data_IF_391667849048
#
_entry.id   IF_391667849048
#
_cell.length_a   1.000
_cell.length_b   1.000
_cell.length_c   1.000
_cell.angle_alpha   90.00
_cell.angle_beta   90.00
_cell.angle_gamma   90.00
#
_symmetry.space_group_name_H-M   'P 1'
#
loop_
_entity.id
_entity.type
_entity.pdbx_description
1 polymer ?
#
# COMPACT_ATOMS: atom_id res chain seq x y z
N UNK A 1 -23.36 -5.37 4.31
CA UNK A 1 -23.34 -4.25 5.78
C UNK A 1 -22.26 -4.51 6.81
N UNK A 2 -22.11 -5.75 7.08
CA UNK A 2 -20.94 -6.23 7.72
C UNK A 2 -19.59 -5.63 7.84
N UNK A 3 -19.44 -6.63 6.27
CA UNK A 3 -17.68 -6.28 5.45
C UNK A 3 -17.42 -4.40 5.56
N UNK A 4 -18.17 -3.74 5.64
CA UNK A 4 -18.10 -2.53 5.37
C UNK A 4 -17.63 -2.04 6.94
N UNK A 5 -18.49 -2.67 7.55
CA UNK A 5 -18.27 -2.02 9.25
C UNK A 5 -16.93 -2.41 9.79
N UNK A 6 -16.56 -3.48 9.42
CA UNK A 6 -15.19 -4.67 9.60
C UNK A 6 -14.03 -3.71 9.51
N UNK A 7 -13.85 -3.42 7.47
CA UNK A 7 -12.91 -2.63 7.23
C UNK A 7 -12.64 -1.15 7.80
N UNK A 8 -13.85 -0.15 8.45
CA UNK A 8 -13.85 0.61 9.24
C UNK A 8 -13.24 0.41 10.34
N UNK A 9 -13.66 -0.73 10.79
CA UNK A 9 -13.02 -0.94 12.31
C UNK A 9 -11.55 -1.53 12.25
N UNK A 10 -11.34 -1.95 11.49
CA UNK A 10 -9.55 -1.97 11.12
C UNK A 10 -9.15 -0.95 10.54
N UNK A 11 -9.23 -0.13 10.01
CA UNK A 11 -8.37 1.20 9.76
C UNK A 11 -8.44 1.97 11.13
N UNK A 12 -9.35 2.11 11.68
CA UNK A 12 -9.66 2.83 13.09
C UNK A 12 -8.62 2.21 13.89
N UNK A 13 -8.42 0.81 14.09
CA UNK A 13 -7.38 0.23 14.98
C UNK A 13 -6.07 0.60 14.67
N UNK A 14 -5.90 0.68 12.90
CA UNK A 14 -4.58 0.66 13.13
C UNK A 14 -4.21 2.08 13.48
N UNK A 15 -5.28 2.89 13.51
CA UNK A 15 -4.94 4.62 13.32
C UNK A 15 -4.60 4.54 15.17
N UNK A 16 -5.27 4.05 16.22
CA UNK A 16 -5.06 4.02 17.48
C UNK A 16 -4.13 3.17 17.84
N UNK A 17 -3.71 2.10 17.14
CA UNK A 17 -2.66 1.57 18.04
C UNK A 17 -1.29 1.92 17.70
N UNK A 18 -1.03 2.94 16.12
CA UNK A 18 -0.24 3.83 15.96
C UNK A 18 0.34 5.26 16.95
N UNK A 19 -1.30 5.70 17.00
CA UNK A 19 -1.18 6.74 17.71
C UNK A 19 -0.52 6.72 19.42
N UNK A 20 -1.17 5.10 19.65
CA UNK A 20 -0.78 4.30 20.99
C UNK A 20 0.97 4.69 21.20
N UNK A 21 1.35 3.52 19.89
CA UNK A 21 2.96 3.82 19.69
C UNK A 21 3.61 4.84 20.24
N UNK A 22 3.57 5.94 19.26
CA UNK A 22 4.08 7.43 19.36
C UNK A 22 4.00 7.98 20.65
N UNK A 23 2.65 8.27 21.22
CA UNK A 23 2.70 8.47 22.68
C UNK A 23 3.64 7.67 23.62
N UNK A 24 3.50 6.43 23.55
CA UNK A 24 4.73 5.78 24.34
C UNK A 24 5.89 6.07 23.55
N UNK A 25 6.46 6.65 22.88
CA UNK A 25 8.05 7.27 22.35
C UNK A 25 8.02 8.56 22.89
N UNK A 26 7.23 9.17 22.91
CA UNK A 26 7.05 10.74 22.99
C UNK A 26 6.99 11.06 24.77
N UNK A 27 8.64 10.51 25.17
CA UNK A 27 8.85 10.68 26.78
C UNK A 27 9.07 12.14 27.30
N UNK A 28 9.03 13.19 26.49
CA UNK A 28 9.26 14.58 26.86
C UNK A 28 7.74 15.41 26.99
N UNK A 29 6.62 16.18 27.56
CA UNK A 29 6.48 17.01 27.71
C UNK A 29 6.31 17.91 26.23
N UNK A 30 7.40 18.10 25.67
CA UNK A 30 7.26 18.99 24.29
C UNK A 30 6.90 18.16 23.59
N UNK A 31 7.51 16.56 23.26
CA UNK A 31 7.25 15.42 22.45
C UNK A 31 5.75 15.79 22.40
N UNK A 32 4.76 15.11 24.06
CA UNK A 32 3.39 15.02 23.54
C UNK A 32 2.56 16.30 23.02
N UNK A 33 3.12 17.25 23.41
CA UNK A 33 2.35 18.45 22.94
C UNK A 33 2.87 18.62 21.41
N UNK A 34 3.86 18.64 20.63
CA UNK A 34 3.74 18.40 18.86
C UNK A 34 2.96 16.87 18.84
N UNK A 35 2.63 15.94 19.33
CA UNK A 35 1.66 14.87 19.10
C UNK A 35 0.03 15.48 18.97
N UNK A 36 -0.11 16.52 19.97
CA UNK A 36 -1.20 16.58 19.82
C UNK A 36 -2.10 17.92 18.84
N UNK A 37 -0.67 18.90 18.81
CA UNK A 37 -0.66 19.58 17.60
C UNK A 37 -0.66 18.84 16.31
N UNK A 38 -0.28 18.03 15.91
CA UNK A 38 -0.11 17.10 14.47
C UNK A 38 -1.94 16.69 14.68
N UNK A 39 -2.33 15.82 15.71
CA UNK A 39 -3.49 15.64 15.34
C UNK A 39 -4.63 16.18 15.19
N UNK A 40 -4.68 17.59 15.43
CA UNK A 40 -5.20 18.50 15.51
C UNK A 40 -4.98 19.02 14.11
N UNK A 41 -4.24 19.52 13.28
CA UNK A 41 -3.70 19.48 12.07
C UNK A 41 -4.57 18.75 10.86
N UNK A 42 -4.22 16.78 11.39
CA UNK A 42 -4.85 15.76 10.74
C UNK A 42 -6.10 15.92 10.78
N UNK A 43 -6.84 16.34 11.82
CA UNK A 43 -8.23 16.49 11.74
C UNK A 43 -8.68 17.41 11.15
N UNK A 44 -8.04 18.73 10.95
CA UNK A 44 -8.70 19.82 10.32
C UNK A 44 -8.11 19.49 8.59
N UNK A 45 -7.06 18.75 8.39
CA UNK A 45 -6.86 18.21 6.94
C UNK A 45 -7.70 17.12 6.52
N UNK A 46 -8.07 16.37 7.21
CA UNK A 46 -9.04 15.15 7.43
C UNK A 46 -10.65 15.89 6.95
N UNK A 47 -11.19 16.87 7.33
CA UNK A 47 -12.26 17.52 7.20
C UNK A 47 -12.26 18.00 5.71
N UNK A 48 -11.04 18.71 5.44
CA UNK A 48 -10.77 19.32 4.41
C UNK A 48 -11.42 18.15 3.36
N UNK A 49 -10.48 16.92 3.26
CA UNK A 49 -10.70 16.53 2.39
C UNK A 49 -11.77 15.41 2.09
N UNK A 50 -12.85 15.25 3.57
CA UNK A 50 -13.90 14.84 3.31
C UNK A 50 -15.25 15.54 2.52
N UNK A 51 -14.48 17.11 2.82
CA UNK A 51 -15.49 17.85 2.16
C UNK A 51 -15.32 17.77 0.70
N UNK A 52 -13.67 18.10 0.11
CA UNK A 52 -13.49 17.89 -1.63
C UNK A 52 -13.95 16.59 -1.86
N UNK A 53 -13.80 15.06 -1.33
CA UNK A 53 -14.70 14.05 -1.84
C UNK A 53 -16.22 14.13 -1.34
N UNK A 54 -16.65 14.54 -0.52
CA UNK A 54 -18.15 14.23 -0.48
C UNK A 54 -18.45 14.91 -1.62
N UNK A 55 -18.18 16.55 -2.09
CA UNK A 55 -18.67 17.28 -3.29
C UNK A 55 -18.07 16.14 -4.95
N UNK A 56 -16.79 15.40 -4.58
CA UNK A 56 -16.06 15.39 -6.06
C UNK A 56 -16.80 13.57 -6.21
N UNK A 57 -17.36 13.44 -5.20
CA UNK A 57 -17.30 11.68 -5.60
C UNK A 57 -18.48 11.39 -6.74
N UNK A 58 -19.54 12.06 -6.96
CA UNK A 58 -20.59 12.18 -7.21
C UNK A 58 -20.27 11.98 -9.22
N UNK A 59 -19.06 12.16 -9.73
CA UNK A 59 -18.67 12.78 -10.72
C UNK A 59 -16.87 11.33 -11.05
N UNK A 60 -16.86 10.58 -10.02
CA UNK A 60 -15.73 9.87 -10.10
C UNK A 60 -15.52 8.65 -11.04
N UNK A 61 -14.53 8.96 -12.45
CA UNK A 61 -14.69 7.54 -13.60
C UNK A 61 -14.13 6.44 -13.01
N UNK A 62 -15.26 5.69 -11.96
CA UNK A 62 -14.11 4.80 -11.19
C UNK A 62 -13.33 3.84 -12.03
N UNK A 63 -12.83 3.46 -13.22
CA UNK A 63 -11.93 2.91 -14.08
C UNK A 63 -10.50 3.64 -13.75
N UNK A 64 -10.34 5.09 -14.45
CA UNK A 64 -9.39 5.49 -13.92
C UNK A 64 -8.77 5.59 -12.47
N UNK A 65 -9.85 6.28 -11.79
CA UNK A 65 -9.34 5.82 -10.32
C UNK A 65 -8.95 5.04 -9.69
N UNK A 66 -9.16 3.97 -9.91
CA UNK A 66 -9.21 2.04 -9.60
C UNK A 66 -7.50 1.75 -10.29
N UNK A 67 -7.53 1.66 -11.22
CA UNK A 67 -6.49 1.94 -12.08
C UNK A 67 -5.08 2.42 -11.11
N UNK A 68 -5.47 3.43 -10.75
CA UNK A 68 -4.37 4.84 -10.05
C UNK A 68 -4.30 4.29 -8.88
N UNK A 69 -5.24 4.07 -8.10
CA UNK A 69 -5.02 3.89 -6.51
C UNK A 69 -4.83 2.17 -6.26
N UNK A 70 -5.13 1.39 -7.01
CA UNK A 70 -5.06 -0.39 -7.41
C UNK A 70 -3.59 -0.48 -7.92
N UNK A 71 -2.46 0.52 -8.55
CA UNK A 71 -1.28 0.55 -8.90
C UNK A 71 -0.19 0.80 -7.81
N UNK A 72 -0.77 2.24 -7.45
CA UNK A 72 -0.35 2.42 -5.86
C UNK A 72 0.04 1.84 -5.15
N UNK A 73 -1.41 1.36 -4.68
CA UNK A 73 -1.42 0.11 -3.66
C UNK A 73 -0.36 -0.82 -3.82
N UNK A 74 -0.28 -1.84 -5.15
CA UNK A 74 0.55 -2.50 -5.60
C UNK A 74 1.95 -2.48 -5.62
N UNK A 75 1.99 -1.11 -5.71
CA UNK A 75 3.84 -0.96 -5.52
C UNK A 75 4.01 -0.75 -4.25
N UNK A 76 3.38 -0.24 -3.21
CA UNK A 76 3.27 0.31 -1.91
C UNK A 76 3.54 -1.30 -1.32
N UNK A 77 2.85 -2.64 -1.69
CA UNK A 77 2.37 -4.04 -1.07
C UNK A 77 4.12 -4.67 -1.72
N UNK A 78 4.59 -3.89 -3.04
CA UNK A 78 5.68 -4.51 -3.01
C UNK A 78 7.26 -3.99 -2.67
N UNK A 79 7.18 -2.48 -2.21
CA UNK A 79 7.92 -2.02 -1.12
C UNK A 79 8.10 -2.23 0.07
N UNK A 80 7.04 -2.97 0.63
CA UNK A 80 6.96 -3.37 2.27
C UNK A 80 7.19 -5.06 2.37
N UNK A 81 7.00 -5.71 1.21
CA UNK A 81 7.50 -6.97 1.33
C UNK A 81 8.98 -7.05 1.24
N UNK A 82 9.29 -6.53 0.42
CA UNK A 82 11.04 -6.09 0.72
C UNK A 82 11.25 -5.22 1.87
N UNK A 83 10.95 -4.33 2.60
CA UNK A 83 11.55 -4.06 4.06
C UNK A 83 11.26 -4.69 4.82
N UNK A 84 10.46 -5.52 5.00
CA UNK A 84 9.48 -6.24 6.11
C UNK A 84 10.29 -7.40 6.14
N UNK A 85 10.80 -7.95 5.09
CA UNK A 85 11.53 -9.02 5.35
C UNK A 85 13.37 -8.73 5.41
N UNK A 86 13.52 -7.55 5.39
CA UNK A 86 14.83 -7.17 5.85
C UNK A 86 14.76 -6.88 6.83
N UNK A 87 13.88 -6.09 8.12
CA UNK A 87 13.72 -5.90 9.19
C UNK A 87 13.76 -7.09 10.34
N UNK A 88 13.42 -8.28 9.37
CA UNK A 88 13.25 -10.02 9.79
C UNK A 88 14.78 -10.34 9.79
N UNK A 89 15.31 -10.38 8.93
CA UNK A 89 16.66 -10.82 8.76
C UNK A 89 17.58 -9.91 9.70
N UNK A 90 18.21 -8.30 9.38
CA UNK A 90 18.60 -8.08 10.26
C UNK A 90 18.11 -7.91 12.09
N UNK A 91 16.97 -8.41 12.35
CA UNK A 91 16.37 -9.05 13.61
C UNK A 91 17.19 -9.90 14.20
N UNK A 92 18.05 -10.43 13.19
CA UNK A 92 18.94 -11.73 13.59
C UNK A 92 17.89 -12.98 13.61
N UNK A 93 16.60 -12.77 12.99
CA UNK A 93 15.97 -14.18 12.68
C UNK A 93 16.25 -15.22 12.38
N UNK A 94 17.62 -14.87 10.82
CA UNK A 94 18.09 -15.68 10.09
C UNK A 94 19.43 -15.44 9.40
N UNK A 95 19.94 -16.29 9.19
CA UNK A 95 21.43 -15.99 8.56
C UNK A 95 21.30 -15.31 7.25
N UNK A 96 21.28 -13.90 6.40
CA UNK A 96 21.56 -13.88 5.42
C UNK A 96 22.40 -14.45 4.72
N UNK A 97 21.85 -15.32 3.42
CA UNK A 97 22.83 -15.02 2.24
C UNK A 97 22.87 -14.37 1.43
N UNK A 98 23.71 -13.44 1.59
CA UNK A 98 24.14 -12.57 0.36
C UNK A 98 24.32 -13.67 -1.34
N UNK A 99 23.66 -12.90 -2.24
CA UNK A 99 23.57 -13.08 -3.52
C UNK A 99 24.55 -11.56 -3.90
N UNK A 100 25.90 -11.94 -4.32
CA UNK A 100 26.66 -11.04 -5.36
C UNK A 100 26.26 -10.56 -6.59
N UNK A 101 25.28 -9.55 -6.48
CA UNK A 101 25.17 -8.98 -8.24
C UNK A 101 24.10 -8.53 -7.88
N UNK A 102 23.18 -7.94 -7.73
CA UNK A 102 21.60 -7.43 -7.17
C UNK A 102 22.32 -5.80 -6.51
N UNK A 103 21.73 -4.90 -7.62
CA UNK A 103 21.55 -3.61 -7.05
C UNK A 103 20.66 -3.51 -5.79
N UNK A 104 21.47 -2.83 -4.78
CA UNK A 104 20.40 -2.51 -3.63
C UNK A 104 19.95 -1.15 -3.68
N UNK A 105 18.27 -1.48 -3.83
CA UNK A 105 17.80 -0.16 -4.01
C UNK A 105 16.86 0.18 -3.09
N UNK A 106 17.67 0.63 -1.63
CA UNK A 106 16.22 1.00 -0.37
C UNK A 106 15.00 1.40 -0.49
N UNK A 107 15.07 2.07 -1.90
CA UNK A 107 13.61 3.43 -1.85
C UNK A 107 12.62 1.89 -2.19
N UNK A 108 12.87 1.48 -3.00
CA UNK A 108 11.93 0.16 -3.70
C UNK A 108 11.81 -1.02 -2.90
N UNK A 109 12.66 -1.17 -1.82
CA UNK A 109 13.11 -2.30 -1.12
C UNK A 109 13.60 -3.50 -1.65
N UNK A 110 14.57 -3.08 -2.92
CA UNK A 110 14.50 -4.65 -3.42
C UNK A 110 16.48 -4.66 -2.76
N UNK A 111 16.49 -5.74 -1.64
CA UNK A 111 17.74 -5.90 -1.38
C UNK A 111 18.45 -7.29 -1.82
N UNK A 112 19.73 -7.44 -2.01
CA UNK A 112 20.20 -8.41 -2.49
C UNK A 112 20.35 -9.67 -2.05
N UNK A 113 19.25 -9.99 -0.59
CA UNK A 113 18.77 -11.55 -0.53
C UNK A 113 18.04 -12.64 -1.02
N UNK A 114 18.32 -13.42 -0.62
CA UNK A 114 17.45 -14.78 -1.63
C UNK A 114 16.10 -14.72 -1.16
N UNK A 115 15.74 -14.02 0.16
CA UNK A 115 14.78 -14.21 1.33
C UNK A 115 13.69 -13.25 0.74
N UNK A 116 14.32 -12.18 0.36
CA UNK A 116 13.65 -10.89 -0.24
C UNK A 116 13.29 -10.76 -1.40
N UNK A 117 14.22 -11.38 -1.95
CA UNK A 117 13.72 -11.64 -3.96
C UNK A 117 12.61 -12.71 -4.25
N UNK A 118 12.71 -13.75 -3.56
CA UNK A 118 11.72 -14.93 -3.97
C UNK A 118 10.28 -13.93 -3.73
N UNK A 119 9.99 -14.01 -2.23
CA UNK A 119 8.43 -13.43 -2.24
C UNK A 119 8.00 -11.89 -3.78
N UNK A 120 9.27 -10.78 -3.84
CA UNK A 120 8.99 -10.33 -5.07
C UNK A 120 9.04 -10.80 -6.55
N UNK A 121 9.73 -11.62 -6.56
CA UNK A 121 9.73 -12.35 -8.00
C UNK A 121 8.05 -13.07 -8.00
N UNK A 122 7.99 -13.70 -7.26
CA UNK A 122 6.25 -14.38 -6.82
C UNK A 122 5.24 -12.95 -7.51
N UNK A 123 5.27 -11.96 -6.63
CA UNK A 123 4.64 -10.89 -6.82
C UNK A 123 4.93 -10.10 -8.81
N UNK A 124 5.63 -10.43 -9.09
CA UNK A 124 6.44 -9.93 -10.46
C UNK A 124 5.35 -10.48 -11.42
N UNK A 125 5.64 -12.01 -10.98
CA UNK A 125 5.16 -12.77 -12.07
C UNK A 125 3.42 -13.01 -11.75
N UNK A 126 2.59 -12.60 -10.44
CA UNK A 126 1.27 -12.41 -10.48
C UNK A 126 1.28 -11.30 -11.21
N UNK A 127 2.07 -9.85 -11.08
CA UNK A 127 1.88 -8.90 -12.02
C UNK A 127 1.59 -9.34 -13.15
N UNK A 128 2.75 -9.97 -13.57
CA UNK A 128 2.81 -10.28 -15.29
C UNK A 128 1.47 -11.19 -15.68
N UNK A 129 1.17 -12.12 -15.16
CA UNK A 129 -0.50 -12.87 -15.03
C UNK A 129 -1.45 -11.71 -14.97
N UNK A 130 -1.65 -11.21 -14.20
CA UNK A 130 -2.79 -10.38 -14.33
C UNK A 130 -3.01 -9.04 -15.28
N UNK A 131 -1.24 -8.96 -15.56
CA UNK A 131 -1.59 -8.05 -17.28
C UNK A 131 -2.13 -8.61 -18.62
N UNK A 132 -1.65 -9.84 -18.19
CA UNK A 132 -1.60 -11.10 -19.26
C UNK A 132 -2.94 -11.57 -19.47
N UNK A 133 -4.27 -11.49 -18.60
CA UNK A 133 -5.24 -11.68 -18.17
C UNK A 133 -6.37 -10.40 -18.45
N UNK A 134 -6.12 -9.45 -17.98
CA UNK A 134 -6.61 -8.22 -18.36
C UNK A 134 -6.56 -8.09 -19.80
N UNK A 135 -5.55 -7.99 -20.71
CA UNK A 135 -5.05 -7.95 -22.08
C UNK A 135 -5.95 -9.04 -22.53
N UNK A 136 -6.10 -10.18 -22.42
CA UNK A 136 -7.08 -11.22 -22.80
C UNK A 136 -8.56 -10.62 -22.79
N UNK A 137 -8.90 -10.03 -21.89
CA UNK A 137 -10.49 -9.88 -21.12
C UNK A 137 -10.76 -8.59 -22.16
N UNK A 138 -9.59 -7.70 -22.02
CA UNK A 138 -10.10 -6.42 -23.32
C UNK A 138 -10.30 -7.02 -24.85
N UNK A 139 -9.38 -7.51 -25.34
CA UNK A 139 -9.57 -8.21 -26.57
C UNK A 139 -10.96 -9.05 -27.27
N UNK A 140 -11.50 -9.77 -25.81
CA UNK A 140 -12.68 -10.37 -26.05
C UNK A 140 -13.91 -9.81 -26.14
N UNK A 141 -13.54 -8.03 -25.38
CA UNK A 141 -15.12 -7.30 -25.40
C UNK A 141 -15.14 -6.40 -26.45
N UNK A 142 -14.12 -6.12 -27.03
CA UNK A 142 -14.01 -5.15 -28.53
C UNK A 142 -14.57 -6.49 -29.64
N UNK A 143 -13.86 -7.33 -29.63
CA UNK A 143 -14.72 -8.59 -30.76
C UNK A 143 -16.27 -8.92 -30.76
N UNK A 144 -16.59 -9.02 -29.63
CA UNK A 144 -18.09 -8.97 -29.43
C UNK A 144 -19.16 -7.76 -30.43
N UNK A 145 -18.50 -6.43 -30.11
CA UNK A 145 -18.83 -5.53 -30.56
C UNK A 145 -18.82 -5.22 -31.54
N UNK A 146 -18.14 -5.77 -32.53
CA UNK A 146 -17.60 -5.70 -33.52
C UNK A 146 -18.89 -6.69 -35.01
N UNK A 147 -19.16 -7.87 -33.78
CA UNK A 147 -20.31 -8.55 -34.43
C UNK A 147 -21.46 -8.65 -34.50
N UNK A 148 -21.98 -7.36 -33.61
CA UNK A 148 -23.27 -7.05 -33.61
C UNK A 148 -23.89 -5.19 -34.24
N UNK A 149 -22.96 -5.27 -35.17
CA UNK A 149 -22.75 -3.96 -36.05
C UNK A 149 -22.63 -4.93 -37.50
#
# INVERSE_FOLDING_TARGET
>A
MAHQFLAVYREGAETVLFYYALASDAKSAVGLAYLFAGFLVGVFLLAICYFIMRYSVVKLPLKPFFMFTGTFMYVMAFVFAGKSILELIEGKLFEPTLMNGIPEISWLGIYPYLETLIPQGILIIAALFALAVMKYQSKKQHNLKSQEI
#
